data_IF_107793701554
#
_entry.id   IF_107793701554
#
_cell.length_a   1.000
_cell.length_b   1.000
_cell.length_c   1.000
_cell.angle_alpha   90.00
_cell.angle_beta   90.00
_cell.angle_gamma   90.00
#
_symmetry.space_group_name_H-M   'P 1'
#
loop_
_entity.id
_entity.type
_entity.pdbx_description
1 polymer ?
#
# COMPACT_ATOMS: atom_id res chain seq x y z
N UNK A 1 -20.84 26.41 -11.24
CA UNK A 1 -21.96 25.38 -11.30
C UNK A 1 -20.47 24.40 -10.42
N UNK A 2 -21.36 24.03 -9.13
CA UNK A 2 -20.41 23.13 -8.56
C UNK A 2 -19.75 21.92 -9.22
N UNK A 3 -18.58 21.30 -9.46
CA UNK A 3 -18.41 19.67 -9.85
C UNK A 3 -18.54 19.19 -9.08
N UNK A 4 -19.58 18.22 -9.48
CA UNK A 4 -19.94 17.25 -8.00
C UNK A 4 -18.97 16.42 -7.97
N UNK A 5 -17.75 16.32 -7.40
CA UNK A 5 -16.23 15.48 -7.44
C UNK A 5 -16.95 14.28 -6.82
N UNK A 6 -17.58 13.18 -7.43
CA UNK A 6 -18.19 11.98 -7.14
C UNK A 6 -16.58 10.87 -6.32
N UNK A 7 -16.40 11.23 -5.41
CA UNK A 7 -15.22 10.59 -4.62
C UNK A 7 -15.78 8.77 -4.61
N UNK A 8 -14.93 8.20 -5.06
CA UNK A 8 -15.45 6.85 -5.51
C UNK A 8 -14.81 6.05 -4.51
N UNK A 9 -15.19 6.42 -3.03
CA UNK A 9 -14.96 5.83 -2.58
C UNK A 9 -14.27 4.46 -2.18
N UNK A 10 -15.04 3.66 -2.92
CA UNK A 10 -15.27 1.95 -3.23
C UNK A 10 -14.05 1.83 -3.59
N UNK A 11 -13.45 2.54 -4.94
CA UNK A 11 -12.31 2.68 -5.52
C UNK A 11 -10.88 2.87 -4.90
N UNK A 12 -11.56 3.67 -4.30
CA UNK A 12 -9.96 4.24 -3.52
C UNK A 12 -9.86 3.56 -1.82
N UNK A 13 -10.75 2.22 -1.69
CA UNK A 13 -10.69 2.52 -0.24
C UNK A 13 -9.99 0.67 -0.46
N UNK A 14 -9.37 0.54 0.39
CA UNK A 14 -8.15 -0.80 0.60
C UNK A 14 -9.44 -1.94 1.49
N UNK A 15 -9.59 -3.02 1.01
CA UNK A 15 -10.02 -4.11 2.03
C UNK A 15 -9.59 -4.20 3.60
N UNK A 16 -10.14 -4.62 3.91
CA UNK A 16 -9.78 -4.78 5.81
C UNK A 16 -8.28 -5.34 6.13
N UNK A 17 -8.78 -6.53 5.36
CA UNK A 17 -7.57 -7.50 4.71
C UNK A 17 -6.22 -7.08 4.53
N UNK A 18 -6.02 -6.07 4.05
CA UNK A 18 -4.92 -5.50 3.26
C UNK A 18 -4.66 -4.39 4.07
N UNK A 19 -5.25 -3.88 5.08
CA UNK A 19 -4.70 -2.70 6.09
C UNK A 19 -4.00 -3.90 6.94
N UNK A 20 -4.28 -5.06 7.47
CA UNK A 20 -3.33 -5.60 8.57
C UNK A 20 -2.23 -6.00 8.03
N UNK A 21 -1.92 -6.06 6.75
CA UNK A 21 -0.28 -6.62 6.07
C UNK A 21 0.05 -5.13 6.11
N UNK A 22 -0.23 -4.24 5.40
CA UNK A 22 0.26 -2.52 5.54
C UNK A 22 1.05 -2.87 6.82
N UNK A 23 -0.01 -2.53 7.69
CA UNK A 23 0.89 -1.88 9.13
C UNK A 23 1.32 -3.12 9.91
N UNK A 24 1.70 -4.29 8.86
CA UNK A 24 2.72 -5.29 9.51
C UNK A 24 4.11 -5.21 8.77
N UNK A 25 4.24 -4.01 7.62
CA UNK A 25 5.36 -3.76 7.01
C UNK A 25 6.19 -2.77 7.95
N UNK A 26 7.60 -3.20 7.91
CA UNK A 26 8.23 -1.69 8.14
C UNK A 26 8.13 -0.64 7.86
N UNK A 27 9.03 0.39 8.48
CA UNK A 27 8.34 1.49 8.30
C UNK A 27 9.72 2.23 6.57
N UNK A 28 10.38 0.93 6.78
CA UNK A 28 11.50 1.28 5.65
C UNK A 28 11.77 0.68 4.32
N UNK A 29 10.42 -0.31 4.83
CA UNK A 29 9.75 -0.64 3.24
C UNK A 29 8.69 0.81 2.67
N UNK A 30 7.62 0.91 3.85
CA UNK A 30 7.18 1.88 3.29
C UNK A 30 7.49 3.45 3.18
N UNK A 31 8.98 3.96 3.45
CA UNK A 31 9.39 4.99 3.50
C UNK A 31 10.35 4.92 2.09
N UNK A 32 10.12 4.14 1.12
CA UNK A 32 11.17 3.77 0.18
C UNK A 32 11.29 5.04 -1.18
N UNK A 33 12.29 5.51 -1.36
CA UNK A 33 12.45 6.34 -2.42
C UNK A 33 11.94 6.56 -3.26
N UNK A 34 11.41 5.09 -4.07
CA UNK A 34 10.57 4.71 -4.94
C UNK A 34 9.39 4.10 -4.75
N UNK A 35 8.77 3.81 -5.87
CA UNK A 35 7.33 2.96 -6.01
C UNK A 35 8.62 1.23 -6.50
N UNK A 36 9.73 1.43 -7.21
CA UNK A 36 10.43 0.76 -7.70
C UNK A 36 10.65 0.02 -6.32
N UNK A 37 11.74 0.63 -5.71
CA UNK A 37 12.60 0.63 -4.54
C UNK A 37 11.40 -0.09 -3.34
N UNK A 38 10.37 0.33 -3.32
CA UNK A 38 9.59 -0.33 -2.46
C UNK A 38 9.19 -1.83 -3.08
N UNK A 39 8.60 -1.85 -3.92
CA UNK A 39 8.60 -3.08 -4.84
C UNK A 39 9.57 -4.16 -4.53
N UNK A 40 10.71 -4.20 -4.68
CA UNK A 40 12.30 -4.95 -4.62
C UNK A 40 12.40 -5.04 -3.03
N UNK A 41 11.54 -4.24 -2.25
CA UNK A 41 11.84 -4.45 -0.99
C UNK A 41 10.30 -5.26 -0.19
N UNK A 42 9.37 -4.99 -0.80
CA UNK A 42 8.14 -5.92 -0.01
C UNK A 42 8.25 -7.50 -1.02
N UNK A 43 9.22 -7.39 -2.05
CA UNK A 43 9.28 -9.06 -2.48
C UNK A 43 10.10 -9.23 -1.93
N UNK A 44 11.20 -8.96 -1.50
CA UNK A 44 12.29 -9.61 -0.48
C UNK A 44 11.34 -10.08 0.66
N UNK A 45 10.33 -9.20 1.23
CA UNK A 45 10.13 -9.38 2.73
C UNK A 45 9.10 -10.87 2.97
N UNK A 46 8.77 -10.95 1.58
CA UNK A 46 7.98 -12.33 1.26
C UNK A 46 8.25 -13.49 1.35
N UNK A 47 9.55 -13.09 0.59
CA UNK A 47 10.64 -14.54 1.14
C UNK A 47 11.12 -14.74 1.76
N UNK A 48 11.65 -14.33 2.74
CA UNK A 48 12.32 -13.99 4.22
C UNK A 48 11.66 -14.68 5.42
N UNK A 49 10.30 -14.62 5.17
CA UNK A 49 8.79 -15.62 6.01
C UNK A 49 8.70 -16.92 5.66
N UNK A 50 9.50 -17.50 4.72
CA UNK A 50 8.77 -19.15 4.97
C UNK A 50 10.42 -19.81 5.34
#
# INVERSE_FOLDING_TARGET
MKSQCHRNIKKFSFPHRTVHIWNGLSEEIVTAESVYKFKEKLDKCRYTTR
#
